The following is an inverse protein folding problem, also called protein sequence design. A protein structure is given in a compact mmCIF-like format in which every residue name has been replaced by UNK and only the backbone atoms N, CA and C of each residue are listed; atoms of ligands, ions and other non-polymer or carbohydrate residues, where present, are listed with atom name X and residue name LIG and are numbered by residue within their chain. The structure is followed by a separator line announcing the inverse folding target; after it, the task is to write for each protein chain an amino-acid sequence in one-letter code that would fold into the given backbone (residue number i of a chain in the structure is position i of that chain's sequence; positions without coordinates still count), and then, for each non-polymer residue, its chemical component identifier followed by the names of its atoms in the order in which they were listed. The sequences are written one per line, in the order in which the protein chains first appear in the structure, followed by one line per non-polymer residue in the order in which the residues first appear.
data_IF_355094864161
#
_entry.id   IF_355094864161
#
_cell.length_a   1.000
_cell.length_b   1.000
_cell.length_c   1.000
_cell.angle_alpha   90.00
_cell.angle_beta   90.00
_cell.angle_gamma   90.00
#
_symmetry.space_group_name_H-M   'P 1'
#
loop_
_entity.id
_entity.type
_entity.pdbx_description
1 polymer ?
#
# COMPACT_ATOMS: atom_id res chain seq x y z
N UNK A 1 33.64 -2.02 -7.56
CA UNK A 1 32.08 -3.14 -7.29
C UNK A 1 31.55 -2.15 -6.92
N UNK A 2 30.43 -1.73 -7.23
CA UNK A 2 29.43 -0.60 -6.74
C UNK A 2 28.77 -1.90 -6.27
N UNK A 3 28.35 -2.26 -4.92
CA UNK A 3 27.84 -3.46 -4.08
C UNK A 3 26.29 -2.36 -5.00
N UNK A 4 25.39 -3.06 -5.53
CA UNK A 4 24.11 -2.89 -6.00
C UNK A 4 23.03 -3.42 -5.03
N UNK A 5 22.99 -2.21 -3.61
CA UNK A 5 22.22 -2.53 -2.72
C UNK A 5 20.55 -2.44 -2.99
N UNK A 6 20.16 -4.22 -2.72
CA UNK A 6 19.15 -4.46 -3.10
C UNK A 6 18.00 -3.96 -3.05
N UNK A 7 16.76 -3.39 -3.88
CA UNK A 7 15.68 -2.10 -3.88
C UNK A 7 14.47 -3.21 -2.75
N UNK A 8 13.89 -3.07 -1.88
CA UNK A 8 12.81 -3.54 -1.54
C UNK A 8 11.57 -3.53 -2.86
N UNK A 9 11.04 -4.58 -3.02
CA UNK A 9 10.04 -4.33 -3.64
C UNK A 9 8.54 -4.96 -2.68
N UNK A 10 7.26 -3.94 -3.34
CA UNK A 10 6.21 -4.17 -2.04
C UNK A 10 5.75 -5.82 -2.28
N UNK A 11 5.82 -6.72 -2.48
CA UNK A 11 6.31 -8.13 -2.90
C UNK A 11 6.68 -8.32 -1.30
N UNK A 12 8.04 -7.71 -1.64
CA UNK A 12 8.46 -8.55 -0.52
C UNK A 12 8.47 -8.20 1.07
N UNK A 13 7.77 -6.88 0.84
CA UNK A 13 7.02 -5.98 2.46
C UNK A 13 5.70 -6.97 2.42
N UNK A 14 4.90 -7.38 1.47
CA UNK A 14 3.60 -8.20 1.93
C UNK A 14 3.71 -9.76 2.60
N UNK A 15 5.33 -10.13 1.78
CA UNK A 15 5.34 -11.59 2.30
C UNK A 15 6.05 -11.60 4.10
N UNK A 16 6.94 -10.26 4.68
CA UNK A 16 6.95 -10.14 5.72
C UNK A 16 5.86 -9.50 6.43
N UNK A 17 4.60 -8.76 6.06
CA UNK A 17 3.61 -8.70 6.88
C UNK A 17 2.20 -10.37 7.18
N UNK A 18 2.55 -11.47 6.14
CA UNK A 18 2.11 -12.50 6.18
C UNK A 18 3.10 -13.22 7.01
N UNK A 19 4.21 -13.23 6.80
CA UNK A 19 5.24 -13.93 8.05
C UNK A 19 4.51 -13.61 9.43
N UNK A 20 4.79 -12.63 9.87
CA UNK A 20 4.36 -11.72 10.73
C UNK A 20 3.11 -11.88 11.46
N UNK A 21 1.75 -11.75 10.51
CA UNK A 21 0.70 -12.41 10.76
C UNK A 21 0.52 -13.78 11.09
N UNK A 22 1.26 -14.74 10.83
CA UNK A 22 1.01 -16.21 10.95
C UNK A 22 1.89 -16.68 11.81
N UNK A 23 2.47 -16.01 12.48
CA UNK A 23 3.40 -16.18 13.57
C UNK A 23 2.83 -15.55 15.30
N UNK A 24 2.50 -16.47 16.12
CA UNK A 24 1.95 -16.22 17.49
C UNK A 24 3.03 -15.38 18.33
N UNK A 25 4.16 -16.06 18.03
CA UNK A 25 5.27 -15.71 18.78
C UNK A 25 5.78 -13.61 18.81
N UNK A 26 5.79 -13.18 19.93
CA UNK A 26 6.29 -11.88 19.83
C UNK A 26 7.53 -11.89 20.00
N UNK A 27 8.54 -12.52 20.45
CA UNK A 27 10.02 -12.76 20.30
C UNK A 27 10.53 -12.70 18.88
N UNK A 28 9.14 -14.31 18.18
CA UNK A 28 9.85 -14.62 17.00
C UNK A 28 9.24 -13.47 16.04
N UNK A 29 8.22 -12.93 16.28
CA UNK A 29 8.13 -11.66 15.36
C UNK A 29 8.88 -10.56 15.07
N UNK A 30 9.50 -10.29 16.36
CA UNK A 30 10.81 -9.45 16.35
C UNK A 30 12.00 -9.70 15.66
N UNK A 31 12.60 -10.94 16.05
CA UNK A 31 13.59 -11.45 15.01
C UNK A 31 13.26 -11.62 13.58
N UNK A 32 11.68 -11.62 13.23
CA UNK A 32 11.46 -11.89 11.62
C UNK A 32 12.03 -10.51 11.29
N UNK A 33 11.23 -8.79 11.67
CA UNK A 33 11.78 -7.93 11.55
C UNK A 33 13.20 -7.61 11.80
N UNK A 34 13.86 -8.13 12.76
CA UNK A 34 15.08 -8.09 12.73
C UNK A 34 16.10 -8.81 11.35
N UNK A 35 15.50 -9.36 11.28
CA UNK A 35 16.52 -10.12 9.68
C UNK A 35 15.98 -10.07 8.52
N UNK A 36 14.97 -9.15 8.48
CA UNK A 36 14.45 -8.33 7.06
C UNK A 36 15.10 -7.20 7.59
N UNK A 37 15.46 -6.44 8.24
CA UNK A 37 16.02 -4.93 8.18
C UNK A 37 17.66 -5.11 8.20
N UNK A 38 18.06 -6.05 8.42
CA UNK A 38 19.49 -6.61 8.60
C UNK A 38 20.08 -7.37 7.10
N UNK A 39 19.53 -7.16 6.03
CA UNK A 39 19.59 -8.08 4.83
C UNK A 39 20.80 -6.86 4.07
N UNK A 40 21.45 -5.97 4.86
CA UNK A 40 21.95 -4.77 3.93
C UNK A 40 23.39 -5.61 3.85
N UNK A 41 24.38 -4.99 3.06
CA UNK A 41 25.90 -5.63 3.34
C UNK A 41 26.45 -6.06 4.17
N UNK A 42 27.14 -7.17 4.58
CA UNK A 42 27.83 -7.58 5.65
C UNK A 42 27.08 -7.37 7.04
N UNK A 43 25.56 -8.30 6.66
CA UNK A 43 24.41 -7.71 7.98
C UNK A 43 24.24 -6.51 8.35
N UNK A 44 24.43 -5.08 7.73
CA UNK A 44 24.22 -4.20 8.19
C UNK A 44 22.41 -4.02 7.87
N UNK A 45 22.07 -2.69 8.35
CA UNK A 45 20.49 -2.15 7.69
C UNK A 45 20.52 -2.03 6.34
N UNK A 46 19.49 -2.48 6.06
CA UNK A 46 19.19 -1.97 4.48
C UNK A 46 18.71 -0.71 4.44
N UNK A 47 19.16 -0.09 3.44
CA UNK A 47 18.61 1.36 3.05
C UNK A 47 17.29 1.91 3.61
N UNK A 48 16.24 1.02 3.28
CA UNK A 48 14.64 0.70 3.43
C UNK A 48 13.75 1.01 4.98
N UNK A 49 15.31 0.33 5.51
CA UNK A 49 14.40 -0.08 6.94
C UNK A 49 13.65 1.33 7.51
N UNK A 50 13.97 2.33 7.40
CA UNK A 50 13.35 3.16 7.99
C UNK A 50 11.54 3.88 6.99
N UNK A 51 11.74 3.04 6.08
CA UNK A 51 10.23 3.11 5.27
C UNK A 51 9.70 1.97 5.87
N UNK A 52 10.42 0.84 6.20
CA UNK A 52 9.13 -0.23 6.46
C UNK A 52 8.91 -0.61 7.57
N UNK A 53 9.99 -0.30 9.12
CA UNK A 53 9.17 0.24 9.73
C UNK A 53 7.97 1.41 10.14
N UNK A 54 7.91 2.26 9.45
CA UNK A 54 6.95 3.03 9.18
C UNK A 54 5.83 2.46 8.72
N UNK A 55 5.85 1.50 7.75
CA UNK A 55 4.45 0.85 6.79
C UNK A 55 4.31 0.12 7.61
N UNK A 56 5.13 -0.30 8.71
CA UNK A 56 4.79 -1.49 9.98
C UNK A 56 4.34 -0.71 10.99
N UNK A 57 4.08 0.28 11.10
CA UNK A 57 3.83 1.08 12.65
C UNK A 57 2.66 2.01 11.76
N UNK A 58 1.70 1.92 11.41
CA UNK A 58 0.74 3.02 10.96
C UNK A 58 0.16 3.82 11.76
N UNK A 59 -0.57 3.09 13.14
CA UNK A 59 -0.84 3.94 14.07
C UNK A 59 0.06 5.03 14.45
N UNK A 60 1.11 5.31 14.19
CA UNK A 60 2.31 6.29 14.68
C UNK A 60 2.61 7.07 14.08
N UNK A 61 2.17 7.10 12.91
CA UNK A 61 2.10 8.23 11.98
C UNK A 61 0.07 8.98 11.84
N UNK A 62 0.63 10.16 11.95
CA UNK A 62 -0.82 11.01 12.10
C UNK A 62 -1.89 10.96 10.80
N UNK A 63 -1.43 10.36 9.79
CA UNK A 63 -1.79 10.40 8.44
C UNK A 63 -3.32 9.54 8.24
N UNK A 64 -4.25 10.50 8.47
CA UNK A 64 -5.34 10.71 8.08
C UNK A 64 -6.03 10.55 6.41
N UNK A 65 -5.76 9.79 5.75
CA UNK A 65 -6.47 9.62 4.15
C UNK A 65 -7.45 9.94 3.84
N UNK A 66 -8.58 10.24 4.80
CA UNK A 66 -9.60 10.31 4.81
C UNK A 66 -10.48 9.76 3.32
N UNK A 67 -10.41 8.64 2.90
CA UNK A 67 -10.91 7.96 1.74
C UNK A 67 -11.73 6.51 2.68
N UNK A 68 -13.13 6.85 2.20
CA UNK A 68 -14.32 6.01 2.79
C UNK A 68 -14.45 4.50 1.91
N UNK A 69 -14.79 3.54 2.68
CA UNK A 69 -14.95 2.28 1.76
C UNK A 69 -15.79 2.29 0.50
N UNK A 70 -17.38 3.23 0.35
CA UNK A 70 -17.89 3.90 -0.96
C UNK A 70 -17.17 4.43 -1.69
N UNK A 71 -15.97 5.41 -1.21
CA UNK A 71 -15.74 6.27 -2.40
C UNK A 71 -14.39 5.51 -3.07
N UNK A 72 -14.09 4.41 -2.44
CA UNK A 72 -13.14 3.07 -3.12
C UNK A 72 -14.09 2.32 -4.10
N UNK A 73 -15.69 1.96 -3.67
CA UNK A 73 -15.91 1.66 -4.49
C UNK A 73 -15.92 2.23 -5.77
N UNK A 74 -16.25 3.75 -5.41
CA UNK A 74 -17.02 4.68 -6.80
C UNK A 74 -15.76 4.66 -7.69
N UNK A 75 -14.47 4.41 -7.15
CA UNK A 75 -13.20 4.63 -8.24
C UNK A 75 -12.82 3.65 -9.03
N UNK A 76 -13.17 2.18 -8.10
CA UNK A 76 -12.65 0.57 -8.70
C UNK A 76 -13.76 0.69 -9.67
N UNK A 77 -14.95 1.00 -9.51
CA UNK A 77 -15.51 1.08 -10.44
C UNK A 77 -15.42 0.96 -11.99
N UNK A 78 -15.38 2.14 -11.84
CA UNK A 78 -14.48 3.03 -12.82
C UNK A 78 -13.24 2.33 -13.53
N UNK A 79 -12.20 2.11 -12.99
CA UNK A 79 -10.73 1.69 -13.19
C UNK A 79 -11.31 0.36 -13.87
N UNK A 80 -12.21 -0.78 -12.87
CA UNK A 80 -12.32 -2.23 -13.40
C UNK A 80 -13.53 -2.17 -14.40
N UNK A 81 -14.18 -1.27 -14.54
CA UNK A 81 -15.34 -1.59 -15.70
C UNK A 81 -16.54 -2.28 -14.73
N UNK A 82 -16.33 -2.39 -14.18
CA UNK A 82 -17.58 -3.62 -13.30
C UNK A 82 -18.95 -2.33 -12.90
N UNK A 83 -20.14 -2.86 -12.48
CA UNK A 83 -20.82 -2.55 -11.97
C UNK A 83 -21.03 -1.93 -10.63
N UNK A 84 -20.75 -0.66 -10.24
CA UNK A 84 -20.63 -0.33 -9.03
C UNK A 84 -21.84 -1.03 -8.00
N UNK A 85 -23.09 -1.34 -8.50
CA UNK A 85 -24.11 -2.14 -7.26
C UNK A 85 -23.62 -3.50 -6.53
N UNK A 86 -22.80 -3.83 -7.71
CA UNK A 86 -22.22 -5.06 -7.72
C UNK A 86 -21.11 -5.60 -6.56
N UNK A 87 -20.45 -4.05 -6.86
CA UNK A 87 -19.62 -4.25 -5.51
C UNK A 87 -19.53 -3.84 -4.45
N UNK A 88 -20.88 -2.81 -4.45
CA UNK A 88 -21.75 -2.50 -2.97
C UNK A 88 -22.24 -3.53 -2.41
N UNK A 89 -22.81 -4.31 -2.46
CA UNK A 89 -23.79 -5.19 -2.71
C UNK A 89 -22.64 -6.41 -1.76
N UNK A 90 -21.34 -6.53 -2.23
CA UNK A 90 -20.22 -7.40 -1.96
C UNK A 90 -19.58 -6.46 -0.22
N UNK A 91 -19.49 -5.65 -0.99
CA UNK A 91 -19.04 -4.60 0.67
C UNK A 91 -20.10 -4.98 1.60
N UNK A 92 -21.20 -5.06 1.64
CA UNK A 92 -22.06 -5.21 2.78
C UNK A 92 -21.81 -6.74 3.56
N UNK A 93 -20.78 -7.57 3.24
CA UNK A 93 -20.63 -8.64 3.77
C UNK A 93 -18.65 -7.99 4.24
N UNK A 94 -18.24 -6.59 4.76
CA UNK A 94 -18.11 -6.36 5.68
C UNK A 94 -16.08 -5.36 5.41
N UNK A 95 -15.66 -5.99 4.43
CA UNK A 95 -14.29 -5.86 4.10
C UNK A 95 -14.36 -5.27 2.71
N UNK A 96 -13.61 -3.80 2.61
CA UNK A 96 -13.79 -3.03 0.91
C UNK A 96 -12.19 -3.88 0.39
N UNK A 97 -11.28 -4.22 1.31
CA UNK A 97 -10.03 -4.81 0.55
C UNK A 97 -10.77 -6.08 -0.04
N UNK A 98 -11.26 -7.23 0.53
CA UNK A 98 -11.68 -8.64 0.39
C UNK A 98 -12.42 -8.24 -1.07
N UNK A 99 -13.02 -6.98 -0.86
CA UNK A 99 -14.38 -7.00 -2.36
C UNK A 99 -13.49 -6.73 -3.21
N UNK A 100 -12.85 -5.40 -3.07
CA UNK A 100 -11.69 -5.24 -4.13
C UNK A 100 -11.00 -5.99 -4.67
N UNK A 101 -10.10 -6.78 -4.33
CA UNK A 101 -9.49 -7.65 -4.58
C UNK A 101 -10.25 -8.96 -5.53
N UNK A 102 -11.49 -9.55 -5.01
CA UNK A 102 -12.53 -10.04 -5.60
C UNK A 102 -12.50 -9.60 -6.78
N UNK A 103 -13.23 -8.83 -6.83
CA UNK A 103 -13.62 -7.96 -8.07
C UNK A 103 -12.35 -7.64 -9.27
N UNK A 104 -11.21 -7.00 -8.79
CA UNK A 104 -9.75 -7.07 -9.50
C UNK A 104 -9.38 -8.29 -10.24
N UNK A 105 -9.46 -9.42 -9.34
CA UNK A 105 -9.36 -10.90 -10.47
C UNK A 105 -10.51 -11.13 -11.05
N UNK A 106 -11.60 -10.56 -11.53
CA UNK A 106 -12.66 -11.29 -11.77
C UNK A 106 -12.69 -10.28 -13.45
N UNK A 107 -11.84 -9.08 -13.11
CA UNK A 107 -12.08 -7.97 -14.16
C UNK A 107 -11.80 -8.15 -15.39
N UNK A 108 -12.15 -8.15 -16.37
CA UNK A 108 -11.76 -8.49 -17.68
C UNK A 108 -10.64 -7.36 -18.59
N UNK A 109 -10.62 -6.00 -17.71
CA UNK A 109 -10.55 -4.97 -18.62
C UNK A 109 -8.90 -4.94 -18.42
N UNK A 110 -8.94 -4.64 -16.81
CA UNK A 110 -7.47 -4.87 -16.27
C UNK A 110 -6.89 -5.69 -14.93
N UNK A 111 -5.93 -6.74 -15.65
CA UNK A 111 -5.86 -8.05 -15.18
C UNK A 111 -4.68 -7.63 -13.85
N UNK A 112 -4.67 -8.32 -12.76
CA UNK A 112 -3.21 -8.19 -12.09
C UNK A 112 -1.93 -8.90 -12.39
N UNK A 113 -1.53 -8.26 -12.27
CA UNK A 113 0.38 -8.38 -12.42
C UNK A 113 0.84 -9.95 -12.07
N UNK A 114 1.39 -10.63 -13.16
CA UNK A 114 2.27 -11.55 -12.34
C UNK A 114 3.00 -11.48 -11.43
N UNK A 115 3.88 -10.68 -11.00
CA UNK A 115 4.73 -10.53 -9.94
C UNK A 115 4.82 -8.65 -9.45
N UNK A 116 4.86 -8.81 -8.30
CA UNK A 116 4.79 -7.44 -7.61
C UNK A 116 6.47 -6.85 -7.88
N UNK A 117 6.56 -6.20 -9.14
CA UNK A 117 7.85 -5.19 -9.40
C UNK A 117 8.06 -4.00 -8.56
N UNK A 118 6.63 -3.97 -8.22
CA UNK A 118 6.79 -2.19 -7.74
C UNK A 118 7.62 -1.98 -6.41
N UNK A 119 8.20 -1.08 -6.20
CA UNK A 119 9.35 -0.80 -5.06
C UNK A 119 8.82 -0.12 -4.52
N UNK A 120 8.95 -0.56 -2.49
CA UNK A 120 8.33 -0.28 -1.83
C UNK A 120 8.68 1.45 -1.79
N UNK A 121 9.46 2.03 -2.01
CA UNK A 121 9.64 3.36 -2.33
C UNK A 121 8.92 4.35 -3.01
N UNK A 122 8.32 3.70 -4.28
CA UNK A 122 6.80 3.89 -5.05
C UNK A 122 5.78 4.00 -4.75
N UNK A 123 5.14 3.07 -3.65
CA UNK A 123 4.01 2.64 -2.75
C UNK A 123 4.22 3.83 -1.69
N UNK A 124 5.33 4.22 -1.25
CA UNK A 124 5.23 5.17 -0.09
C UNK A 124 5.41 6.55 -0.38
N UNK A 125 5.66 6.96 -2.22
CA UNK A 125 4.95 8.24 -2.67
C UNK A 125 3.88 8.16 -3.14
N UNK A 126 3.11 6.73 -3.29
CA UNK A 126 1.60 7.33 -3.53
C UNK A 126 1.07 7.67 -2.65
N UNK A 127 1.27 7.05 -1.55
CA UNK A 127 0.63 7.63 -0.27
C UNK A 127 0.48 9.29 -0.08
N UNK A 128 2.20 9.29 0.29
CA UNK A 128 2.23 11.28 -0.01
C UNK A 128 1.44 12.07 -0.92
N UNK A 129 1.38 11.59 -1.91
CA UNK A 129 0.46 12.10 -3.41
C UNK A 129 -0.86 12.30 -2.67
N UNK A 130 -1.67 10.95 -2.46
CA UNK A 130 -2.97 10.63 -1.71
C UNK A 130 -3.13 11.31 -0.95
N UNK A 131 -2.12 11.83 0.05
CA UNK A 131 -2.65 12.88 1.52
C UNK A 131 -2.29 14.12 0.54
N UNK A 132 -1.80 14.41 -0.47
CA UNK A 132 -1.26 15.98 -0.55
C UNK A 132 -2.49 16.02 -1.40
N UNK A 133 -3.42 15.19 -1.93
CA UNK A 133 -4.72 15.56 -2.65
C UNK A 133 -6.33 15.60 -1.51
N UNK A 134 -5.72 14.42 -0.64
CA UNK A 134 -6.69 14.93 0.41
C UNK A 134 -6.74 16.17 1.03
N UNK A 135 -5.48 16.74 1.18
CA UNK A 135 -5.57 18.19 2.30
C UNK A 135 -6.46 19.14 0.91
N UNK A 136 -6.10 19.55 -0.38
CA UNK A 136 -6.57 20.35 -1.33
C UNK A 136 -8.42 20.36 -1.51
N UNK A 137 -8.60 18.75 -1.14
CA UNK A 137 -10.17 18.66 -1.16
C UNK A 137 -10.72 19.90 -0.26
N UNK A 138 -10.31 19.99 0.65
CA UNK A 138 -11.11 20.51 1.86
C UNK A 138 -11.16 22.53 1.64
N UNK A 139 -10.32 22.78 0.73
CA UNK A 139 -10.16 24.20 0.70
C UNK A 139 -9.82 24.46 -0.43
N UNK A 140 -10.05 24.12 -1.43
CA UNK A 140 -9.67 24.97 -3.20
C UNK A 140 -11.13 24.96 -4.32
N UNK A 141 -12.09 26.00 -2.97
CA UNK A 141 -12.63 27.20 -3.77
C UNK A 141 -11.46 28.09 -3.49
N UNK A 142 -11.06 28.88 -4.75
CA UNK A 142 -9.69 29.54 -5.01
C UNK A 142 -8.51 29.22 -5.01
N UNK A 143 -7.82 28.68 -5.79
CA UNK A 143 -6.51 29.17 -6.21
C UNK A 143 -6.31 28.27 -8.08
N UNK A 144 -6.83 29.23 -9.24
CA UNK A 144 -6.10 28.85 -10.14
C UNK A 144 -5.07 29.55 -10.64
N UNK A 145 -4.38 28.95 -11.21
CA UNK A 145 -3.08 29.97 -11.92
C UNK A 145 -1.82 29.42 -10.93
N UNK A 146 -0.88 28.47 -11.74
CA UNK A 146 0.31 28.73 -12.38
C UNK A 146 0.66 27.66 -13.18
N UNK A 147 1.04 28.31 -14.91
CA UNK A 147 1.26 27.57 -15.63
C UNK A 147 3.19 28.13 -15.48
N UNK A 148 3.81 26.93 -16.78
CA UNK A 148 5.00 26.88 -16.96
C UNK A 148 6.03 28.47 -16.56
#
# INVERSE_FOLDING_TARGET
MSEEEQDTTFEDFVELVDALTACSSHKRKSEIVSNFVHQGVGGSLHNETALVLKLLLPGISTRTYNIKDKQLINYFSDILMVPREAMLEDLEKGDVAITLQKFFKRSGHIRPASRGTILLRTVSRFFIILLANSVVGSSFGTLLIIPL
#
